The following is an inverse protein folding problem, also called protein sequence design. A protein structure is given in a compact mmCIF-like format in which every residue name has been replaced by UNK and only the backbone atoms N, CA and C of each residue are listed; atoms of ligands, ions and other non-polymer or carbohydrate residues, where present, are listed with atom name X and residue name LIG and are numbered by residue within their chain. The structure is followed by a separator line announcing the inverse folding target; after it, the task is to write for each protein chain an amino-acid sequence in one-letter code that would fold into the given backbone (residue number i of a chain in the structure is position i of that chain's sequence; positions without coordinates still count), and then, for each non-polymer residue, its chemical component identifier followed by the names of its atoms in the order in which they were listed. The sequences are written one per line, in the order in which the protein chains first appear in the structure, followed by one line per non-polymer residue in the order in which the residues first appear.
data_IF_959087773752
#
_entry.id   IF_959087773752
#
_cell.length_a   1.000
_cell.length_b   1.000
_cell.length_c   1.000
_cell.angle_alpha   90.00
_cell.angle_beta   90.00
_cell.angle_gamma   90.00
#
_symmetry.space_group_name_H-M   'P 1'
#
loop_
_entity.id
_entity.type
_entity.pdbx_description
1 polymer ?
#
# COMPACT_ATOMS: atom_id res chain seq x y z
N UNK A 1 9.47 6.10 7.52
CA UNK A 1 9.58 4.80 7.08
C UNK A 1 8.80 4.74 6.01
N UNK A 2 7.98 5.53 5.70
CA UNK A 2 6.88 5.86 4.93
C UNK A 2 7.98 6.34 3.43
N UNK A 3 8.96 7.01 3.27
CA UNK A 3 9.87 6.85 2.22
C UNK A 3 10.86 5.50 2.37
N UNK A 4 10.92 4.59 2.87
CA UNK A 4 11.54 2.97 2.75
C UNK A 4 9.98 2.52 1.79
N UNK A 5 9.30 2.22 2.31
CA UNK A 5 7.95 1.69 2.14
C UNK A 5 7.52 1.71 0.65
N UNK A 6 7.16 3.79 0.48
CA UNK A 6 7.20 3.84 -0.67
C UNK A 6 8.36 3.58 -1.78
N UNK A 7 9.85 3.73 -1.47
CA UNK A 7 10.95 3.17 -2.24
C UNK A 7 11.06 1.45 -2.78
N UNK A 8 10.58 0.84 -1.41
CA UNK A 8 10.32 -0.61 -1.52
C UNK A 8 9.57 -0.77 -2.83
N UNK A 9 8.14 -0.42 -2.07
CA UNK A 9 6.95 -0.99 -2.74
C UNK A 9 6.46 -0.47 -3.92
N UNK A 10 6.80 1.51 -4.51
CA UNK A 10 6.66 1.59 -5.80
C UNK A 10 7.58 0.77 -6.99
N UNK A 11 9.23 0.95 -6.46
CA UNK A 11 9.57 -0.60 -7.71
C UNK A 11 9.10 -1.11 -8.05
N UNK A 12 8.16 -1.86 -7.02
CA UNK A 12 7.56 -3.25 -7.24
C UNK A 12 6.30 -3.15 -7.74
N UNK A 13 6.09 -2.03 -7.73
CA UNK A 13 4.21 -1.80 -8.63
C UNK A 13 4.58 -0.90 -9.12
N UNK A 14 5.63 -0.73 -10.04
CA UNK A 14 5.71 0.38 -11.08
C UNK A 14 5.39 -0.63 -12.32
N UNK A 15 5.83 -1.64 -12.21
CA UNK A 15 5.34 -2.24 -13.52
C UNK A 15 3.50 -2.99 -13.96
N UNK A 16 3.20 -2.57 -12.55
CA UNK A 16 1.28 -2.37 -12.69
C UNK A 16 0.92 -0.99 -13.10
N UNK A 17 1.85 0.07 -13.25
CA UNK A 17 1.38 1.45 -13.54
C UNK A 17 0.51 2.31 -12.63
N UNK A 18 1.22 1.50 -10.93
CA UNK A 18 0.64 1.88 -9.64
C UNK A 18 1.56 2.66 -9.09
N UNK A 19 1.76 3.27 -8.34
CA UNK A 19 2.62 3.99 -7.08
C UNK A 19 2.18 4.31 -6.21
N UNK A 20 3.19 4.56 -4.85
CA UNK A 20 2.52 4.84 -3.29
C UNK A 20 2.13 6.32 -3.23
N UNK A 21 0.78 6.54 -3.35
CA UNK A 21 0.27 8.05 -2.78
C UNK A 21 0.73 8.52 -1.73
N UNK A 22 0.88 7.89 -0.42
CA UNK A 22 0.55 7.98 0.89
C UNK A 22 0.82 6.24 1.94
N UNK A 23 1.82 6.85 2.86
CA UNK A 23 1.88 6.04 3.60
C UNK A 23 1.04 6.73 5.07
N UNK A 24 0.48 5.98 6.25
CA UNK A 24 -0.03 6.31 7.13
C UNK A 24 -0.14 5.48 8.11
N UNK A 25 -0.01 5.68 9.23
CA UNK A 25 -0.25 4.67 10.32
C UNK A 25 -1.27 4.88 11.45
N UNK A 26 -2.49 3.72 11.63
CA UNK A 26 -3.58 4.59 12.42
C UNK A 26 -3.51 3.21 13.20
N UNK A 27 -4.23 3.43 14.42
CA UNK A 27 -4.46 3.18 15.88
C UNK A 27 -5.91 3.48 16.24
N UNK A 28 -6.55 2.17 15.68
CA UNK A 28 -8.34 2.39 16.39
C UNK A 28 -8.37 1.65 17.12
N UNK A 29 -8.93 1.48 18.49
CA UNK A 29 -9.24 0.76 19.41
C UNK A 29 -8.13 -0.27 19.97
N UNK A 30 -6.63 -0.14 19.61
CA UNK A 30 -5.49 -0.69 19.75
C UNK A 30 -5.28 -1.62 18.69
N UNK A 31 -5.76 -1.57 17.21
CA UNK A 31 -5.43 -2.33 16.63
C UNK A 31 -4.45 -1.53 15.67
N UNK A 32 -3.24 -1.69 15.52
CA UNK A 32 -2.16 -1.20 15.02
C UNK A 32 -2.53 -1.14 13.55
N UNK A 33 -2.89 -0.43 12.90
CA UNK A 33 -3.23 -0.62 10.91
C UNK A 33 -2.15 0.28 10.31
N UNK A 34 -1.26 -0.20 9.29
CA UNK A 34 -0.39 -0.05 7.93
C UNK A 34 -1.51 0.65 6.92
N UNK A 35 -2.34 1.29 6.71
CA UNK A 35 -2.39 2.13 5.54
C UNK A 35 -1.55 2.62 4.24
N UNK A 36 -1.61 2.01 3.19
CA UNK A 36 -1.52 2.63 2.06
C UNK A 36 -1.58 2.64 1.19
N UNK A 37 -1.96 4.29 0.89
CA UNK A 37 -3.05 4.38 -0.65
C UNK A 37 -2.08 4.45 -1.52
N UNK A 38 -2.14 3.73 -2.73
CA UNK A 38 -2.06 3.41 -4.26
C UNK A 38 -2.98 4.38 -5.11
N UNK A 39 -1.96 5.17 -5.59
CA UNK A 39 -2.81 5.96 -6.91
C UNK A 39 -2.14 5.69 -8.18
N UNK A 40 -2.37 5.97 -9.31
CA UNK A 40 -2.47 5.38 -10.88
C UNK A 40 -2.61 6.92 -11.41
N UNK A 41 -1.88 6.78 -12.49
CA UNK A 41 -2.22 7.66 -13.73
C UNK A 41 -3.46 7.08 -14.42
N UNK A 42 -3.66 5.96 -14.48
CA UNK A 42 -4.41 5.48 -15.20
C UNK A 42 -5.88 5.06 -14.30
N UNK A 43 -7.06 4.25 -14.40
CA UNK A 43 -7.98 3.52 -14.04
C UNK A 43 -7.07 2.58 -13.16
N UNK A 44 -7.54 2.63 -11.79
CA UNK A 44 -7.36 1.48 -11.01
C UNK A 44 -8.47 0.64 -10.63
N UNK A 45 -8.15 -0.59 -11.28
CA UNK A 45 -8.99 -1.81 -11.52
C UNK A 45 -9.00 -2.76 -9.92
N UNK A 46 -10.25 -3.83 -9.47
CA UNK A 46 -9.84 -4.74 -8.36
C UNK A 46 -8.83 -5.18 -8.33
N UNK A 47 -8.50 -5.75 -9.74
CA UNK A 47 -7.21 -6.58 -9.98
C UNK A 47 -6.11 -6.01 -9.31
N UNK A 48 -5.42 -5.07 -9.93
CA UNK A 48 -4.36 -4.03 -10.04
C UNK A 48 -4.25 -4.07 -8.39
N UNK A 49 -5.48 -3.70 -7.76
CA UNK A 49 -5.52 -3.99 -6.28
C UNK A 49 -4.75 -4.94 -5.75
N UNK A 50 -5.61 -5.96 -6.11
CA UNK A 50 -5.55 -7.30 -5.74
C UNK A 50 -4.09 -8.29 -5.84
N UNK A 51 -3.17 -7.73 -7.24
CA UNK A 51 -1.88 -8.12 -7.38
C UNK A 51 -0.91 -7.40 -6.66
N UNK A 52 -1.13 -6.17 -6.68
CA UNK A 52 -0.65 -5.04 -5.82
C UNK A 52 -0.52 -5.58 -4.55
N UNK A 53 -1.38 -5.72 -3.62
CA UNK A 53 -1.51 -6.49 -2.51
C UNK A 53 -0.51 -7.61 -2.15
N UNK A 54 -0.75 -8.77 -3.56
CA UNK A 54 0.10 -9.57 -3.21
C UNK A 54 1.61 -9.16 -3.33
N UNK A 55 1.90 -8.59 -3.77
CA UNK A 55 3.57 -8.37 -3.42
C UNK A 55 3.95 -7.46 -2.85
N UNK A 56 2.76 -6.43 -2.16
CA UNK A 56 3.47 -5.32 -1.14
C UNK A 56 3.34 -6.42 0.27
N UNK A 57 2.86 -7.59 0.54
CA UNK A 57 2.57 -8.38 1.38
C UNK A 57 3.93 -8.92 1.77
N UNK A 58 4.59 -9.77 0.93
CA UNK A 58 6.03 -10.18 1.43
C UNK A 58 6.56 -9.16 1.44
N UNK A 59 6.98 -8.20 0.68
CA UNK A 59 7.92 -7.02 0.92
C UNK A 59 8.18 -6.21 2.51
N UNK A 60 6.57 -6.37 3.03
CA UNK A 60 6.44 -5.74 4.30
C UNK A 60 7.08 -6.74 5.20
N UNK A 61 6.73 -8.14 4.93
CA UNK A 61 7.19 -8.88 6.00
C UNK A 61 8.97 -9.39 5.82
N UNK A 62 9.61 -9.13 4.56
CA UNK A 62 11.00 -9.63 4.46
C UNK A 62 11.32 -8.32 5.28
N UNK A 63 11.35 -7.07 4.86
CA UNK A 63 11.82 -5.85 5.61
C UNK A 63 11.35 -5.78 6.85
N UNK A 64 10.04 -6.51 7.80
CA UNK A 64 10.06 -6.46 9.33
C UNK A 64 9.47 -5.34 8.77
N UNK A 65 8.45 -5.23 8.93
CA UNK A 65 8.60 -3.59 8.19
C UNK A 65 6.45 -3.55 9.35
N UNK A 66 6.19 -4.62 9.22
CA UNK A 66 4.66 -4.98 9.84
C UNK A 66 5.21 -5.48 11.19
N UNK A 67 5.96 -5.66 11.48
CA UNK A 67 6.27 -6.46 12.42
C UNK A 67 5.96 -6.13 14.12
N UNK A 68 5.36 -4.59 14.38
CA UNK A 68 4.48 -4.17 14.80
C UNK A 68 3.11 -3.86 14.38
N UNK A 69 2.75 -3.77 13.43
CA UNK A 69 1.11 -3.92 12.74
C UNK A 69 0.40 -5.30 12.84
N UNK A 70 -0.64 -4.99 13.23
CA UNK A 70 -1.55 -6.10 13.60
C UNK A 70 -2.47 -6.09 11.56
N UNK A 71 -2.86 -5.12 11.14
CA UNK A 71 -3.41 -5.21 9.65
C UNK A 71 -2.76 -4.02 8.80
N UNK A 72 -2.52 -4.61 7.17
CA UNK A 72 -2.41 -3.83 6.19
C UNK A 72 -2.67 -3.68 5.59
N UNK A 73 -3.70 -2.53 5.65
CA UNK A 73 -4.67 -1.99 4.94
C UNK A 73 -3.91 -1.20 3.55
N UNK A 74 -4.21 -2.13 2.52
CA UNK A 74 -4.01 -1.14 1.19
C UNK A 74 -5.53 -1.00 0.15
N UNK A 75 -5.06 0.21 -0.44
CA UNK A 75 -6.33 0.82 -1.25
C UNK A 75 -6.10 1.92 -1.94
N UNK A 76 -6.66 1.75 -3.28
CA UNK A 76 -6.71 2.60 -3.92
C UNK A 76 -7.24 4.51 -3.92
N UNK A 77 -6.50 5.20 -3.41
CA UNK A 77 -6.71 5.99 -4.19
C UNK A 77 -8.31 6.63 -4.50
N UNK A 78 -9.08 7.28 -3.93
CA UNK A 78 -10.42 7.10 -4.42
C UNK A 78 -10.39 8.34 -5.38
N UNK A 79 -10.64 8.15 -6.65
CA UNK A 79 -10.99 9.33 -7.56
C UNK A 79 -12.44 9.03 -7.27
N UNK A 80 -12.63 10.28 -6.94
CA UNK A 80 -14.16 10.02 -6.52
C UNK A 80 -14.55 10.87 -8.34
N UNK A 81 -15.41 9.93 -9.31
CA UNK A 81 -15.92 10.32 -10.40
C UNK A 81 -17.13 11.54 -10.10
N UNK A 82 -16.32 12.89 -10.44
CA UNK A 82 -17.62 14.50 -10.23
C UNK A 82 -18.11 14.38 -11.14
#
# INVERSE_FOLDING_TARGET
MEEKVKALVDDSIKDLGLFVSSVYYSCEEGVKSLNIELDSDEVIDVNKITEATKIINPIMDDNNLCNDIDVLDIHSKEKGDN
#
